data_IF_139066433759
#
_entry.id   IF_139066433759
#
_cell.length_a   1.000
_cell.length_b   1.000
_cell.length_c   1.000
_cell.angle_alpha   90.00
_cell.angle_beta   90.00
_cell.angle_gamma   90.00
#
_symmetry.space_group_name_H-M   'P 1'
#
loop_
_entity.id
_entity.type
_entity.pdbx_description
1 polymer ?
#
# COMPACT_ATOMS: atom_id res chain seq x y z
N UNK A 1 2.61 -31.42 54.34
CA UNK A 1 2.25 -31.62 52.77
C UNK A 1 2.27 -30.32 52.39
N UNK A 2 3.21 -30.10 50.79
CA UNK A 2 3.94 -29.46 50.17
C UNK A 2 2.91 -27.93 49.75
N UNK A 3 3.95 -26.73 50.32
CA UNK A 3 3.30 -25.59 49.66
C UNK A 3 3.72 -25.51 48.19
N UNK A 4 2.80 -25.43 47.31
CA UNK A 4 2.99 -24.71 45.71
C UNK A 4 2.95 -23.81 45.68
N UNK A 5 4.40 -23.64 44.91
CA UNK A 5 4.61 -22.05 44.83
C UNK A 5 4.06 -22.20 42.77
N UNK A 6 3.10 -21.18 42.78
CA UNK A 6 2.74 -21.15 41.30
C UNK A 6 3.23 -20.06 40.60
N UNK A 7 4.04 -20.14 39.47
CA UNK A 7 4.81 -19.65 38.42
C UNK A 7 4.37 -19.03 37.72
N UNK A 8 4.24 -17.67 37.66
CA UNK A 8 3.70 -16.92 36.73
C UNK A 8 4.50 -17.11 35.33
N UNK A 9 4.18 -16.85 34.60
CA UNK A 9 5.08 -16.38 33.31
C UNK A 9 4.49 -15.47 32.85
N UNK A 10 4.46 -14.70 32.59
CA UNK A 10 4.71 -13.81 31.95
C UNK A 10 5.30 -13.71 30.70
N UNK A 11 3.66 -13.95 29.54
CA UNK A 11 4.74 -14.45 28.11
C UNK A 11 4.21 -12.57 27.41
N UNK A 12 5.07 -12.01 27.15
CA UNK A 12 5.20 -10.54 26.68
C UNK A 12 4.61 -11.15 25.10
N UNK A 13 3.33 -10.79 24.66
CA UNK A 13 3.07 -10.46 23.34
C UNK A 13 3.44 -9.41 22.92
N UNK A 14 3.99 -9.50 22.10
CA UNK A 14 4.57 -8.53 21.02
C UNK A 14 3.31 -7.69 19.85
N UNK A 15 2.99 -6.68 20.17
CA UNK A 15 1.95 -6.32 19.88
C UNK A 15 2.46 -6.29 18.09
N UNK A 16 1.37 -7.47 17.25
CA UNK A 16 1.72 -7.85 15.86
C UNK A 16 0.80 -6.20 15.77
N UNK A 17 1.37 -5.18 15.10
CA UNK A 17 0.24 -4.27 14.17
C UNK A 17 -0.20 -4.48 13.54
N UNK A 18 -1.74 -4.86 13.26
CA UNK A 18 -2.61 -5.43 12.49
C UNK A 18 -2.52 -4.39 11.12
N UNK A 19 -2.00 -4.73 10.12
CA UNK A 19 -2.35 -2.97 9.03
C UNK A 19 -3.55 -2.71 8.93
N UNK A 20 -3.65 -1.17 9.49
CA UNK A 20 -4.81 -0.75 9.46
C UNK A 20 -5.04 -0.27 7.94
N UNK A 21 -6.31 -0.66 7.89
CA UNK A 21 -6.64 -0.12 6.38
C UNK A 21 -7.57 1.70 6.27
N UNK A 22 -6.24 2.39 6.41
CA UNK A 22 -6.42 3.35 6.34
C UNK A 22 -6.91 4.21 5.25
N UNK A 23 -7.41 3.67 4.27
CA UNK A 23 -8.16 3.93 3.06
C UNK A 23 -8.74 3.33 2.25
N UNK A 24 -9.75 4.25 1.78
CA UNK A 24 -11.06 3.67 1.20
C UNK A 24 -10.84 3.39 -0.09
N UNK A 25 -11.03 2.14 -0.32
CA UNK A 25 -10.96 1.43 -2.18
C UNK A 25 -11.89 1.87 -2.79
N UNK A 26 -11.65 3.15 -3.68
CA UNK A 26 -12.39 3.74 -4.66
C UNK A 26 -12.40 2.72 -5.93
N UNK A 27 -11.60 2.55 -6.50
CA UNK A 27 -11.34 1.43 -8.06
C UNK A 27 -10.49 0.66 -7.97
N UNK A 28 -10.72 -0.13 -8.18
CA UNK A 28 -9.27 -1.18 -7.78
C UNK A 28 -9.60 -2.45 -9.26
N UNK A 29 -8.35 -2.69 -10.14
CA UNK A 29 -8.60 -3.37 -11.14
C UNK A 29 -7.92 -4.86 -10.73
N UNK A 30 -9.04 -5.93 -10.12
CA UNK A 30 -8.15 -7.26 -9.95
C UNK A 30 -8.12 -7.83 -10.53
N UNK A 31 -7.70 -7.91 -11.92
CA UNK A 31 -7.22 -8.36 -13.39
C UNK A 31 -5.39 -7.66 -13.03
N UNK A 32 -5.11 -6.75 -12.52
CA UNK A 32 -3.67 -6.09 -12.66
C UNK A 32 -3.47 -5.77 -10.98
N UNK A 33 -3.89 -5.34 -9.85
CA UNK A 33 -4.07 -4.64 -8.32
C UNK A 33 -4.82 -6.44 -7.73
N UNK A 34 -3.98 -7.44 -7.22
CA UNK A 34 -4.53 -8.15 -6.59
C UNK A 34 -4.67 -8.66 -4.90
N UNK A 35 -3.88 -6.99 -4.39
CA UNK A 35 -4.03 -7.03 -2.96
C UNK A 35 -3.50 -5.56 -2.64
N UNK A 36 -3.92 -4.84 -1.87
CA UNK A 36 -3.37 -3.42 -1.29
C UNK A 36 -3.03 -3.73 0.47
N UNK A 37 -1.80 -3.29 0.76
CA UNK A 37 -1.65 -3.23 2.44
C UNK A 37 -1.23 -1.51 2.66
N UNK A 38 -2.08 -1.04 3.66
CA UNK A 38 -1.84 0.12 3.94
C UNK A 38 -1.29 0.09 5.49
N UNK A 39 -0.42 0.96 6.06
CA UNK A 39 -0.23 0.82 7.19
C UNK A 39 0.52 2.38 7.63
N UNK A 40 0.15 3.10 8.23
CA UNK A 40 0.64 4.60 9.18
C UNK A 40 1.00 5.38 7.70
N UNK A 41 1.81 5.95 6.92
CA UNK A 41 2.32 6.50 5.67
C UNK A 41 2.41 5.88 4.19
N UNK A 42 2.51 4.24 4.62
CA UNK A 42 3.34 3.36 3.75
C UNK A 42 2.06 2.96 2.98
N UNK A 43 2.10 2.28 1.60
CA UNK A 43 1.04 1.82 0.65
C UNK A 43 2.62 0.76 -0.02
N UNK A 44 1.46 -0.34 0.17
CA UNK A 44 1.97 -1.55 -0.59
C UNK A 44 0.76 -2.37 -1.71
N UNK A 45 1.47 -2.75 -3.14
CA UNK A 45 0.06 -3.29 -3.69
C UNK A 45 1.00 -4.80 -4.42
N UNK A 46 -0.20 -5.66 -4.32
CA UNK A 46 0.38 -7.03 -4.93
C UNK A 46 0.14 -6.37 -6.40
N UNK A 47 0.99 -6.75 -7.64
CA UNK A 47 0.32 -7.22 -9.02
C UNK A 47 0.34 -8.81 -9.18
N UNK A 48 -0.67 -8.72 -10.14
CA UNK A 48 -0.91 -10.03 -10.91
C UNK A 48 0.53 -10.63 -11.85
N UNK A 49 1.32 -11.76 -11.48
CA UNK A 49 1.83 -12.40 -12.04
C UNK A 49 2.60 -12.06 -13.71
N UNK A 50 1.51 -11.96 -14.50
CA UNK A 50 1.74 -11.15 -16.15
C UNK A 50 1.91 -10.06 -16.07
N UNK A 51 1.97 -9.14 -14.44
CA UNK A 51 2.08 -7.66 -14.57
C UNK A 51 3.22 -7.06 -14.24
N UNK A 52 4.18 -7.80 -13.91
CA UNK A 52 5.52 -7.76 -12.69
C UNK A 52 6.57 -7.09 -13.09
N UNK A 53 6.81 -7.08 -14.55
CA UNK A 53 7.33 -5.69 -15.35
C UNK A 53 7.08 -4.81 -15.85
N UNK A 54 5.07 -4.81 -15.42
CA UNK A 54 4.58 -3.35 -16.15
C UNK A 54 5.23 -2.04 -15.22
N UNK A 55 5.64 -1.53 -16.20
CA UNK A 55 5.98 0.21 -15.44
C UNK A 55 3.90 0.57 -14.60
N UNK A 56 4.03 1.19 -13.62
CA UNK A 56 2.47 1.81 -13.03
C UNK A 56 3.69 3.26 -12.64
N UNK A 57 2.35 4.47 -13.16
CA UNK A 57 2.51 5.20 -12.72
C UNK A 57 1.53 5.64 -11.61
N UNK A 58 2.35 6.41 -10.73
CA UNK A 58 1.77 6.48 -9.19
C UNK A 58 1.57 8.45 -9.79
N UNK A 59 0.26 9.06 -9.43
CA UNK A 59 0.01 9.79 -8.68
C UNK A 59 -0.58 10.17 -7.47
N UNK A 60 -0.64 11.62 -6.71
CA UNK A 60 -1.17 11.53 -5.41
C UNK A 60 -1.42 13.29 -5.73
N UNK A 61 -2.91 13.12 -4.83
CA UNK A 61 -3.37 14.67 -4.79
C UNK A 61 -4.29 14.96 -3.35
N UNK A 62 -4.32 16.11 -3.29
CA UNK A 62 -5.05 16.74 -2.37
C UNK A 62 -6.75 16.83 -2.14
N UNK A 63 -7.05 16.57 -4.11
CA UNK A 63 -8.83 15.95 -3.80
C UNK A 63 -8.75 15.43 -4.89
N UNK A 64 -10.17 15.14 -5.34
CA UNK A 64 -10.31 13.15 -6.06
C UNK A 64 -10.10 14.20 -7.23
N UNK A 65 -8.93 13.17 -8.24
CA UNK A 65 -8.73 13.32 -9.78
C UNK A 65 -8.45 14.96 -9.73
N UNK A 66 -7.96 15.65 -8.62
CA UNK A 66 -7.78 17.21 -8.88
C UNK A 66 -6.79 17.32 -8.32
N UNK A 67 -6.23 18.82 -8.17
CA UNK A 67 -5.04 19.34 -7.46
C UNK A 67 -3.88 18.14 -7.42
N UNK A 68 -3.17 18.00 -8.14
CA UNK A 68 -2.09 16.90 -8.54
C UNK A 68 -0.80 17.34 -7.63
N UNK A 69 0.21 16.67 -6.54
CA UNK A 69 0.78 17.37 -6.02
C UNK A 69 2.58 17.02 -6.73
N UNK A 70 3.47 17.33 -6.97
CA UNK A 70 4.58 16.75 -7.21
C UNK A 70 5.08 16.12 -6.27
N UNK A 71 6.14 14.96 -6.75
CA UNK A 71 6.87 14.22 -5.95
C UNK A 71 7.88 15.09 -5.64
N UNK A 72 9.18 14.33 -5.54
CA UNK A 72 10.11 14.62 -4.50
C UNK A 72 11.36 15.30 -5.86
N UNK A 73 11.16 14.51 -7.13
CA UNK A 73 11.58 14.57 -8.27
C UNK A 73 10.90 15.98 -9.22
N UNK A 74 10.12 16.68 -8.42
CA UNK A 74 9.27 17.75 -9.11
C UNK A 74 8.34 17.45 -10.26
N UNK A 75 8.20 16.06 -10.40
CA UNK A 75 7.31 15.60 -11.19
C UNK A 75 6.01 14.88 -10.73
N UNK A 76 4.84 15.45 -11.53
CA UNK A 76 3.57 14.24 -10.71
C UNK A 76 3.24 13.20 -10.90
N UNK A 77 3.95 12.57 -12.03
CA UNK A 77 3.88 11.50 -12.04
C UNK A 77 5.30 10.67 -11.62
N UNK A 78 5.02 9.83 -10.82
CA UNK A 78 6.17 8.85 -10.17
C UNK A 78 5.77 7.61 -10.93
N UNK A 79 7.17 7.02 -12.02
CA UNK A 79 7.43 5.99 -12.33
C UNK A 79 7.78 4.77 -11.49
N UNK A 80 6.81 4.15 -11.47
CA UNK A 80 7.66 2.86 -10.69
C UNK A 80 7.56 1.93 -11.68
N UNK A 81 9.21 1.15 -11.80
CA UNK A 81 9.63 0.26 -12.96
C UNK A 81 10.40 -0.84 -11.95
N UNK A 82 10.68 -2.23 -12.43
CA UNK A 82 11.85 -2.83 -11.90
C UNK A 82 10.48 -4.50 -12.13
N UNK A 83 11.88 -5.39 -11.90
CA UNK A 83 11.33 -6.23 -11.58
C UNK A 83 10.65 -6.99 -10.31
N UNK A 84 9.17 -7.20 -9.91
CA UNK A 84 8.85 -7.41 -8.92
C UNK A 84 8.75 -9.14 -9.14
N UNK A 85 8.60 -9.30 -7.79
CA UNK A 85 8.82 -10.74 -7.75
C UNK A 85 7.03 -11.38 -6.94
N UNK A 86 7.20 -12.66 -7.63
CA UNK A 86 5.61 -12.92 -7.84
C UNK A 86 5.01 -13.16 -6.69
N UNK A 87 3.73 -12.64 -6.40
CA UNK A 87 2.87 -12.91 -5.03
C UNK A 87 3.36 -11.60 -3.91
N UNK A 88 4.76 -10.91 -4.21
CA UNK A 88 5.11 -10.13 -2.91
C UNK A 88 4.38 -8.72 -3.00
N UNK A 89 4.31 -8.03 -2.11
CA UNK A 89 4.11 -6.68 -1.68
C UNK A 89 5.32 -6.13 -2.16
N UNK A 90 4.67 -5.03 -3.73
CA UNK A 90 5.82 -4.06 -4.00
C UNK A 90 5.56 -2.74 -3.79
N UNK A 91 6.36 -1.59 -4.69
CA UNK A 91 6.02 -0.90 -4.79
C UNK A 91 5.52 0.33 -3.34
N UNK A 92 6.50 0.12 -2.52
CA UNK A 92 6.47 0.81 -1.81
C UNK A 92 6.38 2.46 -1.73
N UNK A 93 5.05 3.03 -1.51
CA UNK A 93 4.72 4.22 -1.58
C UNK A 93 4.31 5.30 0.12
N UNK A 94 4.97 6.29 0.45
CA UNK A 94 5.47 6.63 1.41
C UNK A 94 4.42 7.89 1.24
N UNK A 95 3.48 8.28 1.72
CA UNK A 95 2.82 9.23 1.24
C UNK A 95 1.32 10.30 2.12
N UNK A 96 1.72 10.88 2.18
CA UNK A 96 0.62 11.62 3.44
C UNK A 96 -0.82 12.66 2.77
N UNK A 97 -0.90 11.95 1.04
CA UNK A 97 -1.56 12.72 0.10
C UNK A 97 -2.86 12.20 0.65
N UNK A 98 -4.07 12.87 0.33
CA UNK A 98 -5.80 12.44 0.45
C UNK A 98 -5.87 11.23 -0.78
N UNK A 99 -5.82 11.47 -1.69
CA UNK A 99 -5.45 10.64 -2.45
C UNK A 99 -4.37 9.82 -3.40
N UNK A 100 -4.88 8.89 -3.84
CA UNK A 100 -3.48 8.12 -4.46
C UNK A 100 -3.91 7.34 -5.62
N UNK A 101 -3.47 7.68 -6.67
CA UNK A 101 -3.85 6.82 -8.10
C UNK A 101 -3.01 6.17 -8.84
N UNK A 102 -3.03 4.73 -9.23
CA UNK A 102 -2.28 4.20 -9.81
C UNK A 102 -2.59 3.98 -11.65
N UNK A 103 -1.91 4.34 -12.36
CA UNK A 103 -2.05 4.22 -13.60
C UNK A 103 -1.15 3.38 -14.30
N UNK A 104 -1.63 2.39 -15.19
CA UNK A 104 -1.22 1.44 -15.97
C UNK A 104 -1.83 1.12 -17.54
N UNK A 105 -0.47 2.05 -18.50
CA UNK A 105 -1.01 2.17 -19.74
C UNK A 105 -2.05 2.73 -20.11
N UNK A 106 -2.05 4.28 -19.63
CA UNK A 106 -3.02 5.45 -19.19
C UNK A 106 -4.33 5.30 -18.63
N UNK A 107 -4.41 4.11 -18.44
CA UNK A 107 -5.86 3.71 -17.38
C UNK A 107 -5.66 3.63 -15.65
N UNK A 108 -6.38 4.20 -15.31
CA UNK A 108 -6.51 3.97 -13.86
C UNK A 108 -7.19 2.75 -13.74
N UNK A 109 -5.99 2.25 -12.65
CA UNK A 109 -6.33 0.87 -11.81
C UNK A 109 -6.41 0.69 -10.73
N UNK A 110 -6.18 1.33 -9.75
CA UNK A 110 -6.33 1.68 -8.46
C UNK A 110 -6.27 3.13 -7.99
N UNK A 111 -7.22 3.48 -7.49
CA UNK A 111 -7.90 4.76 -6.63
C UNK A 111 -8.41 4.61 -4.98
N UNK A 112 -7.13 5.19 -4.39
CA UNK A 112 -7.51 5.23 -2.44
C UNK A 112 -7.93 6.35 -2.17
N UNK A 113 -8.49 6.42 -1.45
CA UNK A 113 -8.76 7.96 -0.92
C UNK A 113 -8.77 7.35 0.61
N UNK A 114 -7.89 8.36 1.67
CA UNK A 114 -7.63 8.09 3.12
C UNK A 114 -8.94 8.36 4.00
N UNK A 115 -9.36 7.89 5.01
CA UNK A 115 -9.95 8.09 5.82
C UNK A 115 -9.62 9.08 7.01
#
# INVERSE_FOLDING_TARGET
MKALILLMAIVMVAPVHAAQNIFNVLVQDTNLVKDIRAEEENIWIKLAAANLADEIIIRISSKDKDLYRPWFNGSVDLQSKGFRGNDIWSDRLQTQANFVEYWHKGRLVLHLQRK
#
